data_IF_326898713607
#
_entry.id   IF_326898713607
#
_cell.length_a   1.000
_cell.length_b   1.000
_cell.length_c   1.000
_cell.angle_alpha   90.00
_cell.angle_beta   90.00
_cell.angle_gamma   90.00
#
_symmetry.space_group_name_H-M   'P 1'
#
loop_
_entity.id
_entity.type
_entity.pdbx_description
1 polymer ?
#
# COMPACT_ATOMS: atom_id res chain seq x y z
N UNK A 1 -36.89 9.73 -65.78
CA UNK A 1 -35.54 9.95 -66.00
C UNK A 1 -35.37 9.72 -64.37
N UNK A 2 -34.25 9.48 -63.80
CA UNK A 2 -33.17 9.28 -63.04
C UNK A 2 -33.64 10.44 -61.28
N UNK A 3 -33.71 9.84 -60.21
CA UNK A 3 -33.12 10.70 -59.31
C UNK A 3 -32.99 9.56 -57.52
N UNK A 4 -31.62 9.57 -57.77
CA UNK A 4 -30.88 8.49 -56.44
C UNK A 4 -32.23 8.89 -55.10
N UNK A 5 -32.07 7.48 -54.33
CA UNK A 5 -32.38 7.68 -53.28
C UNK A 5 -31.12 7.48 -52.82
N UNK A 6 -30.78 8.42 -51.68
CA UNK A 6 -29.82 8.73 -50.86
C UNK A 6 -30.11 7.75 -49.26
N UNK A 7 -29.52 7.11 -49.49
CA UNK A 7 -29.82 6.00 -47.97
C UNK A 7 -28.49 6.65 -46.97
N UNK A 8 -29.51 7.47 -46.20
CA UNK A 8 -28.48 8.36 -44.77
C UNK A 8 -28.26 6.65 -43.62
N UNK A 9 -27.22 6.21 -43.81
CA UNK A 9 -26.85 5.16 -43.04
C UNK A 9 -26.15 6.08 -41.50
N UNK A 10 -27.20 5.98 -40.63
CA UNK A 10 -26.54 6.36 -39.14
C UNK A 10 -25.91 5.44 -38.92
N UNK A 11 -24.90 5.35 -38.87
CA UNK A 11 -23.67 4.19 -38.12
C UNK A 11 -24.03 5.03 -36.85
N UNK A 12 -24.78 4.21 -35.82
CA UNK A 12 -24.90 4.45 -34.86
C UNK A 12 -23.44 3.80 -34.60
N UNK A 13 -22.73 4.34 -33.94
CA UNK A 13 -21.16 4.11 -32.73
C UNK A 13 -22.03 3.58 -31.49
N UNK A 14 -22.43 2.45 -31.39
CA UNK A 14 -22.46 1.97 -29.59
C UNK A 14 -21.49 1.88 -29.44
N UNK A 15 -20.86 3.15 -28.58
CA UNK A 15 -19.79 3.28 -27.43
C UNK A 15 -20.48 2.26 -26.55
N UNK A 16 -19.91 1.06 -26.76
CA UNK A 16 -19.86 0.06 -25.33
C UNK A 16 -19.11 0.74 -24.18
N UNK A 17 -19.88 1.20 -23.86
CA UNK A 17 -19.44 1.56 -22.48
C UNK A 17 -18.84 0.84 -21.77
N UNK A 18 -17.50 -0.05 -22.04
CA UNK A 18 -16.69 -0.62 -20.85
C UNK A 18 -17.11 -0.31 -19.78
N UNK A 19 -17.96 -1.17 -19.17
CA UNK A 19 -17.90 -1.07 -17.45
C UNK A 19 -16.59 -1.17 -16.75
N UNK A 20 -15.80 -0.32 -16.62
CA UNK A 20 -14.49 -0.60 -16.14
C UNK A 20 -14.51 -2.02 -14.97
N UNK A 21 -14.26 -2.90 -15.62
CA UNK A 21 -14.15 -3.98 -14.23
C UNK A 21 -13.89 -3.29 -12.60
N UNK A 22 -14.31 -3.66 -12.21
CA UNK A 22 -14.05 -3.33 -10.22
C UNK A 22 -12.89 -3.95 -9.81
N UNK A 23 -12.35 -4.03 -9.46
CA UNK A 23 -11.36 -4.48 -8.21
C UNK A 23 -11.42 -6.41 -8.88
N UNK A 24 -11.11 -7.21 -9.57
CA UNK A 24 -11.39 -8.88 -9.54
C UNK A 24 -11.75 -9.03 -8.50
N UNK A 25 -12.97 -9.91 -7.92
CA UNK A 25 -13.03 -10.62 -6.36
C UNK A 25 -12.13 -11.44 -7.23
N UNK A 26 -10.29 -11.30 -6.63
CA UNK A 26 -9.40 -12.31 -6.80
C UNK A 26 -9.70 -13.16 -5.44
N UNK A 27 -10.32 -13.29 -4.39
CA UNK A 27 -10.97 -13.98 -3.13
C UNK A 27 -11.98 -14.97 -3.99
N UNK A 28 -12.75 -14.39 -5.20
CA UNK A 28 -13.41 -15.47 -5.57
C UNK A 28 -13.34 -16.54 -6.58
N UNK A 29 -12.03 -16.58 -6.96
CA UNK A 29 -10.92 -17.27 -7.93
C UNK A 29 -10.80 -18.66 -6.67
N UNK A 30 -10.86 -19.74 -7.88
CA UNK A 30 -10.99 -20.82 -6.88
C UNK A 30 -9.75 -21.50 -5.84
N UNK A 31 -8.68 -20.97 -7.10
CA UNK A 31 -7.17 -20.90 -5.91
C UNK A 31 -7.29 -20.36 -5.12
N UNK A 32 -7.61 -18.50 -4.93
CA UNK A 32 -7.53 -18.53 -3.85
C UNK A 32 -8.61 -18.36 -2.50
N UNK A 33 -9.93 -19.41 -2.85
CA UNK A 33 -10.76 -19.57 -1.66
C UNK A 33 -10.21 -21.18 -1.07
N UNK A 34 -9.02 -21.70 -1.56
CA UNK A 34 -8.07 -23.03 -1.54
C UNK A 34 -6.98 -22.37 -0.50
N UNK A 35 -6.68 -21.27 -1.32
CA UNK A 35 -4.85 -20.89 -0.46
C UNK A 35 -4.07 -21.61 -1.21
N UNK A 36 -4.36 -22.00 -2.70
CA UNK A 36 -3.22 -22.71 -3.66
C UNK A 36 -2.34 -21.30 -4.10
N UNK A 37 -0.83 -21.90 -4.15
CA UNK A 37 -0.04 -20.58 -4.72
C UNK A 37 0.22 -19.75 -6.16
N UNK A 38 -0.86 -20.33 -6.75
CA UNK A 38 -1.50 -19.55 -8.01
C UNK A 38 -2.46 -18.21 -7.77
N UNK A 39 -2.59 -18.47 -7.05
CA UNK A 39 -3.90 -17.40 -5.97
C UNK A 39 -2.67 -16.03 -6.32
N UNK A 40 -1.75 -16.15 -5.74
CA UNK A 40 -0.35 -15.19 -5.43
C UNK A 40 -0.12 -14.42 -6.67
N UNK A 41 0.13 -15.39 -8.15
CA UNK A 41 0.51 -15.16 -9.30
C UNK A 41 -0.93 -14.01 -9.79
N UNK A 42 -2.40 -14.34 -9.80
CA UNK A 42 -3.33 -13.63 -9.94
C UNK A 42 -3.31 -11.98 -8.94
N UNK A 43 -2.73 -12.28 -7.67
CA UNK A 43 -2.61 -10.88 -7.53
C UNK A 43 -1.51 -10.53 -7.82
N UNK A 44 -0.18 -11.00 -8.26
CA UNK A 44 0.85 -10.27 -8.83
C UNK A 44 0.49 -9.79 -10.41
N UNK A 45 -0.19 -10.30 -11.44
CA UNK A 45 -0.90 -10.22 -12.28
C UNK A 45 -1.64 -8.78 -12.05
N UNK A 46 -2.75 -8.57 -11.31
CA UNK A 46 -3.52 -7.73 -11.08
C UNK A 46 -2.86 -6.34 -10.76
N UNK A 47 -1.56 -6.55 -9.28
CA UNK A 47 -0.80 -5.78 -9.54
C UNK A 47 0.38 -4.98 -10.28
N UNK A 48 0.91 -5.82 -11.26
CA UNK A 48 1.76 -5.44 -12.30
C UNK A 48 0.58 -4.58 -13.09
N UNK A 49 -0.75 -5.03 -13.46
CA UNK A 49 -1.48 -3.98 -14.54
C UNK A 49 -1.82 -2.83 -13.63
N UNK A 50 -1.88 -2.79 -12.70
CA UNK A 50 -1.88 -1.65 -11.49
C UNK A 50 -1.00 -0.20 -11.78
N UNK A 51 0.26 -1.28 -11.10
CA UNK A 51 1.68 -0.42 -11.56
C UNK A 51 1.55 -0.30 -12.88
N UNK A 52 1.64 -0.34 -13.71
CA UNK A 52 2.19 0.05 -15.02
C UNK A 52 1.90 1.41 -15.32
N UNK A 53 -0.06 1.45 -15.30
CA UNK A 53 -0.45 2.34 -15.73
C UNK A 53 -0.01 4.01 -14.85
N UNK A 54 0.77 3.86 -13.42
CA UNK A 54 1.22 4.38 -12.57
C UNK A 54 1.95 4.80 -13.07
N UNK A 55 3.03 4.02 -13.01
CA UNK A 55 4.42 4.13 -13.76
C UNK A 55 4.54 5.19 -14.91
N UNK A 56 3.40 4.59 -15.94
CA UNK A 56 3.40 5.39 -17.54
C UNK A 56 3.12 6.66 -16.95
N UNK A 57 2.31 7.41 -16.42
CA UNK A 57 1.91 8.29 -16.09
C UNK A 57 2.81 9.19 -14.98
N UNK A 58 3.72 8.93 -14.21
CA UNK A 58 4.39 9.06 -13.06
C UNK A 58 3.92 9.46 -12.24
N UNK A 59 2.73 9.05 -11.81
CA UNK A 59 1.54 8.44 -10.82
C UNK A 59 2.24 8.74 -9.09
N UNK A 60 2.14 9.46 -8.46
CA UNK A 60 2.71 9.41 -7.14
C UNK A 60 2.40 7.92 -6.07
N UNK A 61 1.22 7.83 -6.74
CA UNK A 61 1.44 6.24 -5.82
C UNK A 61 1.71 5.43 -6.30
N UNK A 62 2.11 5.34 -7.36
CA UNK A 62 3.28 4.31 -8.33
C UNK A 62 4.26 3.80 -7.44
N UNK A 63 4.74 4.71 -6.16
CA UNK A 63 5.85 4.29 -5.37
C UNK A 63 5.52 2.93 -4.60
N UNK A 64 4.33 3.27 -3.78
CA UNK A 64 3.13 1.84 -2.65
C UNK A 64 3.35 0.97 -3.91
N UNK A 65 2.69 1.01 -5.03
CA UNK A 65 2.45 0.25 -5.77
C UNK A 65 3.63 -0.77 -6.40
N UNK A 66 4.71 -0.26 -6.88
CA UNK A 66 6.39 -1.13 -7.19
C UNK A 66 6.63 -1.86 -5.85
N UNK A 67 6.52 -0.91 -4.73
CA UNK A 67 7.05 -2.14 -3.46
C UNK A 67 5.99 -3.26 -3.14
N UNK A 68 4.67 -2.69 -3.46
CA UNK A 68 3.83 -3.74 -3.07
C UNK A 68 3.76 -5.28 -4.03
N UNK A 69 4.13 -4.42 -5.48
CA UNK A 69 4.41 -5.80 -6.09
C UNK A 69 5.70 -6.26 -5.96
N UNK A 70 6.44 -5.74 -5.62
CA UNK A 70 7.98 -6.43 -5.43
C UNK A 70 7.63 -7.69 -3.84
N UNK A 71 7.10 -7.09 -2.79
CA UNK A 71 6.64 -7.71 -1.80
C UNK A 71 5.94 -8.86 -2.27
N UNK A 72 4.85 -8.86 -3.06
CA UNK A 72 4.17 -10.32 -3.61
C UNK A 72 4.86 -11.30 -4.30
N UNK A 73 5.77 -10.83 -5.33
CA UNK A 73 6.71 -11.19 -5.58
C UNK A 73 7.96 -11.94 -4.77
N UNK A 74 8.07 -11.75 -3.51
CA UNK A 74 9.22 -12.25 -2.72
C UNK A 74 8.51 -13.11 -2.07
N UNK A 75 7.24 -12.90 -1.81
CA UNK A 75 6.34 -13.33 -0.97
C UNK A 75 6.19 -15.58 -1.74
N UNK A 76 5.69 -14.89 -3.15
CA UNK A 76 5.59 -16.21 -3.47
C UNK A 76 7.13 -16.60 -3.93
N UNK A 77 7.94 -16.00 -4.14
CA UNK A 77 9.27 -16.71 -4.45
C UNK A 77 9.16 -17.55 -2.74
N UNK A 78 9.43 -16.90 -2.02
CA UNK A 78 9.81 -17.68 -0.33
C UNK A 78 8.45 -18.08 0.15
N UNK A 79 7.44 -18.97 -0.48
CA UNK A 79 6.39 -19.13 -0.08
C UNK A 79 7.13 -20.48 0.79
N UNK A 80 7.62 -21.38 -0.12
CA UNK A 80 7.69 -22.82 0.67
C UNK A 80 9.07 -23.12 1.22
N UNK A 81 9.82 -21.86 1.30
CA UNK A 81 11.12 -21.66 2.22
C UNK A 81 10.37 -21.12 3.95
N UNK A 82 9.45 -20.21 3.97
CA UNK A 82 9.46 -19.69 5.72
C UNK A 82 8.91 -20.87 5.97
N UNK A 83 8.47 -22.06 5.33
CA UNK A 83 7.66 -22.90 6.39
C UNK A 83 6.70 -22.70 7.32
N UNK A 84 5.58 -21.78 6.59
CA UNK A 84 3.79 -22.05 7.71
C UNK A 84 3.88 -22.68 8.28
N UNK A 85 2.95 -22.54 9.10
CA UNK A 85 2.17 -24.17 9.93
C UNK A 85 0.89 -24.19 8.90
N UNK A 86 0.37 -23.39 8.32
CA UNK A 86 -0.78 -22.93 7.39
C UNK A 86 -0.75 -22.32 6.31
N UNK A 87 0.19 -22.66 5.33
CA UNK A 87 0.46 -22.00 4.10
C UNK A 87 -0.69 -21.52 3.33
N UNK A 88 -2.10 -22.07 3.09
CA UNK A 88 -2.85 -21.72 2.31
C UNK A 88 -3.77 -20.85 3.46
N UNK A 89 -3.52 -20.80 4.59
CA UNK A 89 -4.16 -19.46 5.43
C UNK A 89 -3.63 -18.06 5.41
N UNK A 90 -2.15 -17.98 5.04
CA UNK A 90 -1.47 -17.02 4.50
C UNK A 90 -1.81 -16.79 3.06
N UNK A 91 -1.65 -17.64 2.21
CA UNK A 91 -2.10 -17.20 0.53
C UNK A 91 -3.57 -16.66 0.70
N UNK A 92 -4.46 -17.18 1.77
CA UNK A 92 -6.15 -16.58 2.02
C UNK A 92 -5.70 -15.04 2.15
N UNK A 93 -4.62 -14.64 3.38
CA UNK A 93 -4.64 -13.21 3.67
C UNK A 93 -3.98 -12.38 2.34
N UNK A 94 -2.95 -12.99 1.93
CA UNK A 94 -2.57 -12.53 0.71
C UNK A 94 -3.59 -11.75 -0.33
N UNK A 95 -4.49 -12.56 -0.72
CA UNK A 95 -5.44 -12.00 -1.68
C UNK A 95 -6.33 -11.11 -1.50
N UNK A 96 -7.16 -11.26 -0.20
CA UNK A 96 -7.89 -10.44 0.45
C UNK A 96 -7.10 -9.20 0.67
N UNK A 97 -6.01 -8.82 1.10
CA UNK A 97 -5.04 -7.82 1.71
C UNK A 97 -4.93 -7.27 0.30
N UNK A 98 -4.91 -7.92 -0.93
CA UNK A 98 -4.27 -6.97 -2.06
C UNK A 98 -6.12 -5.91 -2.13
N UNK A 99 -7.18 -6.93 -1.88
CA UNK A 99 -8.60 -6.57 -2.13
C UNK A 99 -8.85 -5.39 -1.24
N UNK A 100 -8.05 -5.37 -0.20
CA UNK A 100 -8.32 -4.33 0.96
C UNK A 100 -8.02 -2.94 0.39
N UNK A 101 -6.31 -3.17 -0.64
CA UNK A 101 -5.99 -2.26 -1.02
C UNK A 101 -6.78 -1.50 -2.67
N UNK A 102 -7.08 -3.06 -3.20
CA UNK A 102 -7.79 -2.42 -4.74
C UNK A 102 -9.52 -1.94 -4.46
N UNK A 103 -10.00 -2.19 -3.44
CA UNK A 103 -11.21 -1.35 -3.67
C UNK A 103 -11.17 -0.39 -3.19
N UNK A 104 -10.43 0.49 -2.31
CA UNK A 104 -10.50 1.90 -2.17
C UNK A 104 -9.78 2.74 -3.06
N UNK A 105 -8.63 1.95 -3.90
CA UNK A 105 -7.81 2.38 -4.71
C UNK A 105 -8.86 2.90 -6.57
N UNK A 106 -10.03 1.98 -6.53
CA UNK A 106 -10.83 1.95 -6.70
C UNK A 106 -11.89 3.13 -6.81
N UNK A 107 -12.38 3.03 -6.03
CA UNK A 107 -13.28 3.89 -4.96
C UNK A 107 -13.17 5.25 -5.24
N UNK A 108 -11.48 5.65 -5.09
CA UNK A 108 -11.00 6.80 -5.06
C UNK A 108 -11.00 7.06 -6.34
N UNK A 109 -10.64 6.71 -7.38
CA UNK A 109 -10.19 6.87 -8.84
C UNK A 109 -11.54 6.87 -9.84
N UNK A 110 -12.74 6.33 -9.47
CA UNK A 110 -14.22 5.88 -9.74
C UNK A 110 -15.06 7.41 -9.54
N UNK A 111 -14.64 7.79 -7.95
CA UNK A 111 -15.26 8.50 -7.27
C UNK A 111 -16.66 8.07 -6.59
N UNK A 112 -16.57 6.73 -6.62
CA UNK A 112 -17.66 5.94 -6.29
C UNK A 112 -17.36 5.00 -5.38
N UNK A 113 -18.00 5.13 -4.05
CA UNK A 113 -17.81 3.59 -2.73
C UNK A 113 -16.99 4.59 -1.81
N UNK A 114 -17.05 3.50 -0.56
CA UNK A 114 -16.04 4.31 0.55
C UNK A 114 -14.42 4.25 0.89
N UNK A 115 -13.98 5.35 0.31
CA UNK A 115 -12.44 5.15 1.17
C UNK A 115 -12.14 5.25 2.33
N UNK A 116 -11.21 4.66 2.91
CA UNK A 116 -10.69 4.89 4.39
C UNK A 116 -10.33 5.90 4.65
N UNK A 117 -10.29 6.71 6.04
CA UNK A 117 -9.38 7.47 5.83
C UNK A 117 -7.90 8.00 5.71
N UNK A 118 -7.00 6.99 6.05
CA UNK A 118 -6.11 6.57 5.71
C UNK A 118 -6.08 6.56 4.49
N UNK A 119 -6.55 5.43 3.80
CA UNK A 119 -5.98 5.32 2.25
C UNK A 119 -6.45 6.45 1.41
N UNK A 120 -7.68 7.75 1.74
CA UNK A 120 -8.17 9.03 1.27
C UNK A 120 -6.81 9.95 1.33
N UNK A 121 -6.38 9.95 2.64
CA UNK A 121 -5.30 11.16 2.68
C UNK A 121 -4.24 10.49 2.03
N UNK A 122 -3.74 9.11 1.80
CA UNK A 122 -2.67 8.36 0.62
C UNK A 122 -2.95 9.03 -0.54
N UNK A 123 -4.01 9.27 -1.19
CA UNK A 123 -4.32 9.43 -2.75
C UNK A 123 -4.63 10.63 -2.38
N UNK A 124 -5.45 11.30 -1.47
CA UNK A 124 -5.23 12.54 -1.58
C UNK A 124 -3.79 13.67 -2.04
N UNK A 125 -2.86 12.70 -0.94
CA UNK A 125 -1.46 13.58 -1.24
C UNK A 125 -0.63 12.80 -2.64
N UNK A 126 -0.65 12.15 -3.36
CA UNK A 126 -0.47 11.39 -4.20
C UNK A 126 -1.11 12.60 -5.71
N UNK A 127 -2.44 12.33 -5.80
CA UNK A 127 -3.12 13.31 -6.60
C UNK A 127 -2.35 14.92 -6.30
N UNK A 128 -2.41 15.10 -4.95
CA UNK A 128 -2.30 16.55 -5.25
C UNK A 128 -0.51 17.08 -5.18
N UNK A 129 0.19 15.92 -5.50
CA UNK A 129 1.76 15.54 -5.24
C UNK A 129 2.19 16.68 -4.29
N UNK A 130 1.55 16.26 -3.02
CA UNK A 130 1.82 17.12 -1.99
C UNK A 130 2.33 16.87 -1.02
N UNK A 131 3.63 15.62 -1.07
CA UNK A 131 4.95 14.78 -0.15
C UNK A 131 5.89 14.62 -1.19
N UNK A 132 7.03 14.58 -0.31
CA UNK A 132 8.37 13.85 -1.24
C UNK A 132 7.34 12.19 -1.70
N UNK A 133 8.65 11.81 -2.27
CA UNK A 133 8.66 10.09 -2.24
C UNK A 133 8.22 8.87 -1.43
N UNK A 134 9.04 9.28 -0.50
CA UNK A 134 9.60 9.19 0.72
C UNK A 134 7.71 9.35 2.02
N UNK A 135 7.29 10.09 1.94
CA UNK A 135 5.77 10.30 2.42
C UNK A 135 5.11 9.44 1.52
N UNK A 136 5.27 9.76 -0.03
CA UNK A 136 4.08 8.49 -0.71
C UNK A 136 4.16 7.19 -0.15
N UNK A 137 5.01 6.51 0.09
CA UNK A 137 5.55 4.97 0.25
C UNK A 137 5.20 5.19 1.91
N UNK A 138 4.91 6.06 2.68
CA UNK A 138 4.91 6.22 4.46
C UNK A 138 3.23 5.92 4.75
N UNK A 139 2.93 7.04 3.68
CA UNK A 139 1.74 6.77 3.68
C UNK A 139 0.70 5.39 3.28
N UNK A 140 0.96 5.01 2.17
CA UNK A 140 0.72 3.93 1.51
C UNK A 140 0.77 2.50 2.62
N UNK A 141 1.71 2.12 2.97
CA UNK A 141 2.59 1.38 4.60
C UNK A 141 1.69 1.69 5.46
N UNK A 142 1.48 2.95 6.02
CA UNK A 142 0.59 2.92 6.95
C UNK A 142 -0.83 2.64 6.82
N UNK A 143 -1.55 3.04 5.61
CA UNK A 143 -2.94 2.35 5.56
C UNK A 143 -3.45 1.19 4.78
N UNK A 144 -2.03 0.56 4.31
CA UNK A 144 -1.98 -1.21 4.32
C UNK A 144 -1.75 -1.87 5.42
N UNK A 145 -0.65 -1.71 5.98
CA UNK A 145 -0.56 -2.28 7.34
C UNK A 145 -1.64 -1.82 8.12
N UNK A 146 -1.22 -0.60 8.45
CA UNK A 146 -1.95 0.05 10.19
C UNK A 146 -3.35 -0.25 9.86
N UNK A 147 -3.88 -0.02 9.05
CA UNK A 147 -5.51 -0.08 9.01
C UNK A 147 -5.93 -1.36 8.18
N UNK A 148 -5.26 -1.70 7.25
CA UNK A 148 -6.18 -2.74 6.24
C UNK A 148 -6.01 -4.61 7.27
N UNK A 149 -5.10 -4.64 7.53
CA UNK A 149 -4.31 -6.01 8.23
C UNK A 149 -5.15 -6.48 9.45
N UNK A 150 -5.41 -5.38 10.48
CA UNK A 150 -6.44 -5.60 11.24
C UNK A 150 -7.46 -6.74 11.15
N UNK A 151 -8.26 -5.97 9.69
CA UNK A 151 -9.57 -5.79 9.01
C UNK A 151 -9.45 -7.37 8.49
N UNK A 152 -8.21 -7.22 7.73
CA UNK A 152 -7.93 -8.64 6.59
C UNK A 152 -8.20 -9.92 7.87
N UNK A 153 -7.17 -9.79 8.61
CA UNK A 153 -6.90 -10.44 9.97
C UNK A 153 -8.57 -11.42 10.46
N UNK A 154 -9.32 -10.54 10.50
CA UNK A 154 -10.77 -10.43 11.39
C UNK A 154 -11.89 -11.13 10.52
N UNK A 155 -11.55 -10.66 9.06
CA UNK A 155 -12.77 -11.10 8.15
C UNK A 155 -12.16 -12.63 7.79
N UNK A 156 -10.72 -12.96 7.67
CA UNK A 156 -10.44 -14.46 7.79
C UNK A 156 -10.44 -15.19 9.02
N UNK A 157 -10.59 -14.75 10.23
CA UNK A 157 -11.10 -15.27 10.93
C UNK A 157 -12.81 -15.61 11.36
N UNK A 158 -13.87 -14.35 11.10
CA UNK A 158 -14.92 -14.83 10.66
C UNK A 158 -15.36 -15.72 9.75
N UNK A 159 -14.35 -15.84 8.55
CA UNK A 159 -14.91 -17.28 7.46
C UNK A 159 -14.58 -18.50 7.64
N UNK A 160 -13.78 -18.35 9.31
CA UNK A 160 -13.08 -19.96 9.43
C UNK A 160 -12.12 -20.47 9.01
N UNK A 161 -10.97 -19.32 8.16
CA UNK A 161 -9.74 -19.68 7.77
C UNK A 161 -8.73 -18.53 8.27
N UNK A 162 -8.74 -18.92 9.85
CA UNK A 162 -7.76 -17.60 10.46
C UNK A 162 -6.16 -18.09 9.97
N UNK A 163 -5.58 -17.14 10.36
CA UNK A 163 -4.22 -16.82 10.14
C UNK A 163 -3.53 -17.03 11.55
N UNK A 164 -2.73 -17.73 11.69
CA UNK A 164 -2.47 -17.69 13.08
C UNK A 164 -1.35 -16.71 13.61
N UNK A 165 -0.66 -16.56 15.07
CA UNK A 165 0.02 -15.05 15.13
C UNK A 165 1.66 -16.11 14.64
N UNK A 166 1.88 -17.43 14.93
CA UNK A 166 2.89 -18.07 14.15
C UNK A 166 3.46 -17.76 12.65
N UNK A 167 2.73 -17.73 12.18
CA UNK A 167 2.19 -17.38 10.94
C UNK A 167 2.37 -15.83 10.11
N UNK A 168 1.78 -15.36 10.64
CA UNK A 168 1.64 -13.71 10.94
C UNK A 168 3.43 -13.33 11.29
N UNK A 169 3.44 -14.06 12.52
CA UNK A 169 5.33 -13.64 12.58
C UNK A 169 6.13 -14.10 11.70
N UNK A 170 5.84 -15.29 11.24
CA UNK A 170 6.91 -16.40 9.87
C UNK A 170 6.62 -15.22 8.22
N UNK A 171 5.71 -14.54 8.55
CA UNK A 171 5.57 -13.81 7.19
C UNK A 171 7.13 -12.05 7.18
N UNK A 172 7.08 -11.96 8.49
CA UNK A 172 8.30 -11.22 8.79
C UNK A 172 9.72 -11.64 7.74
N UNK A 173 9.94 -12.91 7.55
CA UNK A 173 11.06 -13.21 6.96
C UNK A 173 11.02 -12.77 5.84
N UNK A 174 9.64 -13.13 4.68
CA UNK A 174 10.02 -12.72 3.55
C UNK A 174 10.45 -10.95 3.35
N UNK A 175 9.61 -10.36 4.11
CA UNK A 175 9.18 -9.23 3.93
C UNK A 175 10.96 -8.09 5.06
N UNK A 176 11.68 -9.17 5.57
CA UNK A 176 13.21 -8.74 5.38
C UNK A 176 14.27 -8.73 3.46
N UNK A 177 13.53 -9.56 3.21
CA UNK A 177 14.19 -10.19 2.06
C UNK A 177 13.74 -8.68 0.58
N UNK A 178 12.38 -8.41 1.21
CA UNK A 178 12.17 -7.04 -0.02
C UNK A 178 12.95 -5.71 -0.03
N UNK A 179 13.51 -5.73 -1.02
CA UNK A 179 14.53 -4.89 -1.56
C UNK A 179 14.13 -4.26 -2.88
N UNK A 180 13.75 -3.09 -2.69
CA UNK A 180 13.03 -1.93 -3.81
C UNK A 180 14.06 -0.56 -3.73
N UNK A 181 14.36 -0.59 -3.00
CA UNK A 181 14.88 0.75 -3.09
C UNK A 181 15.84 1.22 -4.22
N UNK A 182 16.44 0.78 -4.57
CA UNK A 182 17.02 0.96 -5.66
C UNK A 182 16.77 0.94 -7.32
N UNK A 183 15.43 -0.12 -7.21
CA UNK A 183 13.90 0.50 -8.18
C UNK A 183 13.69 1.55 -8.28
N UNK A 184 12.96 2.09 -7.16
CA UNK A 184 12.66 3.19 -6.92
C UNK A 184 13.10 4.54 -7.00
N UNK A 185 14.63 4.70 -6.34
CA UNK A 185 15.37 5.65 -6.95
C UNK A 185 15.77 5.59 -8.15
N UNK A 186 16.02 5.01 -8.84
CA UNK A 186 15.98 4.43 -10.79
C UNK A 186 14.79 5.34 -11.03
N UNK A 187 13.95 4.74 -11.11
CA UNK A 187 12.43 5.10 -11.62
C UNK A 187 11.58 6.18 -11.79
N UNK A 188 11.64 6.89 -9.99
CA UNK A 188 10.53 7.70 -9.90
C UNK A 188 11.25 8.92 -8.90
N UNK A 189 11.93 8.89 -7.98
CA UNK A 189 12.57 10.11 -7.14
C UNK A 189 13.84 9.69 -6.74
N UNK A 190 14.94 10.38 -7.10
CA UNK A 190 16.51 9.95 -6.90
C UNK A 190 16.49 10.43 -5.46
N UNK A 191 15.37 10.92 -4.53
CA UNK A 191 15.52 11.46 -2.91
C UNK A 191 15.01 11.09 -2.13
N UNK A 192 14.81 9.04 -3.05
CA UNK A 192 14.28 8.23 -1.81
C UNK A 192 15.55 7.83 -0.58
N UNK A 193 16.84 8.11 -1.16
CA UNK A 193 17.82 7.49 -0.80
C UNK A 193 18.65 8.76 0.48
N UNK A 194 17.83 10.09 -0.21
CA UNK A 194 18.78 11.12 0.57
C UNK A 194 17.52 11.60 1.83
N UNK A 195 16.12 11.64 1.81
CA UNK A 195 15.73 11.21 3.18
C UNK A 195 16.32 10.62 3.47
N UNK A 196 16.60 10.20 4.55
CA UNK A 196 16.69 9.19 5.91
C UNK A 196 15.79 8.32 6.17
N UNK A 197 14.61 8.09 4.95
CA UNK A 197 14.07 6.50 4.50
C UNK A 197 15.08 5.66 5.19
N UNK A 198 14.88 4.74 6.29
CA UNK A 198 15.87 3.81 6.88
C UNK A 198 16.20 3.10 5.61
N UNK A 199 17.11 2.52 5.03
CA UNK A 199 17.76 2.06 3.73
C UNK A 199 19.55 2.33 3.46
N UNK A 200 20.16 2.92 4.51
CA UNK A 200 21.81 3.40 4.46
C UNK A 200 22.42 3.02 5.48
N UNK A 201 22.07 2.93 6.98
CA UNK A 201 22.45 2.77 7.83
C UNK A 201 22.50 2.02 8.81
N UNK A 202 20.93 0.96 8.76
CA UNK A 202 21.09 -0.06 9.73
C UNK A 202 19.41 -0.30 8.90
N UNK A 203 19.57 -1.41 7.87
CA UNK A 203 18.32 -2.29 7.54
C UNK A 203 17.38 -2.97 8.57
N UNK A 204 18.41 -3.10 10.07
CA UNK A 204 17.37 -3.73 10.90
C UNK A 204 16.58 -2.98 11.21
N UNK A 205 16.65 -1.98 12.05
CA UNK A 205 16.07 -0.47 12.57
C UNK A 205 14.82 -0.25 11.58
N UNK A 206 15.12 -0.33 10.09
CA UNK A 206 13.75 0.07 9.18
C UNK A 206 12.72 -1.22 9.47
N UNK A 207 13.66 -2.47 9.31
CA UNK A 207 12.47 -3.64 9.43
C UNK A 207 11.74 -3.55 10.91
N UNK A 208 12.33 -3.07 12.04
CA UNK A 208 11.92 -2.71 13.49
C UNK A 208 10.58 -2.21 13.07
N UNK A 209 10.18 -1.20 12.45
CA UNK A 209 9.38 -0.49 12.21
C UNK A 209 8.06 -1.15 11.65
N UNK A 210 8.62 -1.63 10.63
CA UNK A 210 7.19 -2.33 9.72
C UNK A 210 7.18 -3.88 10.80
N UNK A 211 7.80 -4.52 11.58
CA UNK A 211 7.69 -5.95 12.58
C UNK A 211 6.71 -4.94 13.47
N UNK A 212 6.77 -3.58 14.27
CA UNK A 212 6.07 -3.27 15.23
C UNK A 212 4.43 -2.64 14.89
N UNK A 213 4.51 -2.50 13.41
CA UNK A 213 3.14 -2.11 12.66
C UNK A 213 2.26 -3.42 12.40
N UNK A 214 3.24 -4.18 12.55
CA UNK A 214 2.90 -5.75 12.05
C UNK A 214 1.99 -6.74 13.84
N UNK A 215 2.98 -6.22 14.19
CA UNK A 215 2.16 -6.39 15.84
C UNK A 215 1.35 -6.21 16.51
N UNK A 216 1.38 -4.23 16.29
CA UNK A 216 -0.26 -3.45 16.75
C UNK A 216 -1.20 -4.45 15.86
N UNK A 217 -0.96 -4.51 14.51
CA UNK A 217 -2.06 -4.78 13.50
C UNK A 217 -2.79 -6.40 13.89
N UNK A 218 -1.65 -7.12 14.20
CA UNK A 218 -2.27 -8.28 14.62
C UNK A 218 -2.77 -8.49 16.12
N UNK A 219 -2.53 -6.99 17.32
CA UNK A 219 -3.24 -6.92 18.18
C UNK A 219 -4.46 -6.58 18.56
N UNK A 220 -4.80 -5.31 17.38
CA UNK A 220 -6.16 -4.82 16.85
C UNK A 220 -6.86 -5.66 16.07
N UNK A 221 -6.33 -7.06 15.12
CA UNK A 221 -6.94 -8.07 15.28
C UNK A 221 -7.95 -9.13 16.59
N UNK A 222 -7.19 -8.86 17.19
CA UNK A 222 -7.31 -9.89 18.64
C UNK A 222 -8.91 -8.98 19.50
N UNK A 223 -8.15 -7.74 19.73
CA UNK A 223 -9.57 -6.48 20.20
C UNK A 223 -10.58 -6.95 19.19
N UNK A 224 -10.88 -6.80 18.10
CA UNK A 224 -11.29 -6.86 17.31
C UNK A 224 -12.03 -7.89 16.98
N UNK A 225 -11.81 -9.15 17.33
CA UNK A 225 -12.26 -11.00 17.87
C UNK A 225 -12.73 -10.82 18.95
N UNK A 226 -12.31 -10.18 20.25
CA UNK A 226 -12.35 -10.40 21.41
C UNK A 226 -13.77 -9.41 21.94
N UNK A 227 -13.74 -8.65 21.35
CA UNK A 227 -15.06 -7.70 21.73
C UNK A 227 -16.29 -8.44 21.96
N UNK A 228 -16.67 -8.35 22.93
CA UNK A 228 -18.38 -9.04 23.54
C UNK A 228 -19.37 -8.55 22.52
N UNK A 229 -20.00 -7.40 21.72
CA UNK A 229 -20.48 -6.61 21.25
C UNK A 229 -20.01 -6.17 20.08
N UNK A 230 -21.36 -6.03 19.49
CA UNK A 230 -21.44 -5.27 17.93
C UNK A 230 -20.92 -3.75 18.04
N UNK A 231 -21.54 -2.91 19.08
CA UNK A 231 -21.12 -1.54 19.59
C UNK A 231 -19.79 -1.63 20.22
N UNK A 232 -18.69 -2.45 21.35
CA UNK A 232 -17.43 -2.59 21.33
C UNK A 232 -16.47 -2.83 20.23
N UNK A 233 -17.18 -3.47 18.93
CA UNK A 233 -16.18 -4.34 18.13
C UNK A 233 -16.32 -2.56 17.16
N UNK A 234 -17.49 -2.16 16.64
CA UNK A 234 -17.25 -0.55 16.08
C UNK A 234 -16.95 0.17 16.46
N UNK A 235 -16.71 0.60 17.73
CA UNK A 235 -15.48 1.24 19.04
C UNK A 235 -14.07 0.79 18.43
N UNK A 236 -13.70 -0.48 18.37
CA UNK A 236 -12.51 -0.79 18.11
C UNK A 236 -12.03 -0.73 16.43
N UNK A 237 -12.89 -0.77 15.32
CA UNK A 237 -12.59 -0.42 14.41
C UNK A 237 -12.30 0.97 13.98
N UNK A 238 -13.47 2.08 14.69
CA UNK A 238 -13.35 3.60 14.28
C UNK A 238 -12.12 3.83 15.07
N UNK A 239 -11.33 3.46 16.33
CA UNK A 239 -9.88 3.38 16.74
C UNK A 239 -8.75 3.36 15.91
N UNK A 240 -9.31 2.13 14.99
CA UNK A 240 -8.24 1.62 13.82
C UNK A 240 -8.50 2.69 13.13
N UNK A 241 -9.18 3.09 12.65
CA UNK A 241 -9.26 4.07 11.58
C UNK A 241 -9.13 5.17 12.10
N UNK A 242 -9.67 5.95 12.87
CA UNK A 242 -8.47 7.25 13.36
C UNK A 242 -7.22 7.04 13.69
N UNK A 243 -6.91 5.80 14.81
CA UNK A 243 -5.19 5.84 14.44
C UNK A 243 -4.36 6.07 13.52
N UNK A 244 -4.81 5.01 12.50
CA UNK A 244 -4.13 5.22 11.46
C UNK A 244 -4.16 6.51 10.23
N UNK A 245 -5.09 6.69 10.25
CA UNK A 245 -5.73 8.49 9.91
C UNK A 245 -4.50 9.40 10.64
N UNK A 246 -4.75 9.48 11.62
CA UNK A 246 -3.91 10.45 12.51
C UNK A 246 -2.04 10.47 12.39
N UNK A 247 -1.80 9.59 12.06
CA UNK A 247 -0.64 9.04 11.15
C UNK A 247 -0.58 9.42 10.44
N UNK A 248 -1.26 9.06 9.24
CA UNK A 248 -1.52 9.54 7.87
C UNK A 248 -1.16 11.62 7.86
N UNK A 249 -2.09 12.10 8.74
CA UNK A 249 -1.91 13.26 8.53
C UNK A 249 -0.69 13.52 9.09
N UNK A 250 0.36 13.17 9.94
CA UNK A 250 1.30 13.19 10.43
C UNK A 250 2.31 13.71 9.77
N UNK A 251 2.17 12.37 8.95
CA UNK A 251 3.14 11.91 7.70
C UNK A 251 2.94 13.48 6.52
N UNK A 252 2.11 13.30 6.09
CA UNK A 252 1.40 14.28 5.22
C UNK A 252 2.13 15.61 5.77
N UNK A 253 2.04 16.02 6.93
CA UNK A 253 2.83 17.37 7.53
C UNK A 253 4.54 17.19 7.33
N UNK A 254 4.77 15.99 7.48
CA UNK A 254 5.98 16.34 8.11
C UNK A 254 7.04 15.81 6.44
N UNK A 255 6.41 15.33 5.58
CA UNK A 255 6.72 15.59 4.00
C UNK A 255 6.63 15.99 3.55
N UNK A 256 5.55 17.03 3.53
CA UNK A 256 5.49 17.67 2.95
C UNK A 256 6.40 18.91 2.34
N UNK A 257 6.40 19.56 0.75
CA UNK A 257 7.20 20.25 0.76
C UNK A 257 7.57 21.83 1.22
N UNK A 258 8.64 21.85 1.64
CA UNK A 258 8.97 23.55 1.69
C UNK A 258 8.23 24.52 1.03
N UNK A 259 8.02 25.90 2.37
CA UNK A 259 8.06 26.69 0.73
C UNK A 259 8.59 27.14 -0.27
N UNK A 260 8.34 27.19 -1.01
CA UNK A 260 9.02 27.81 -2.35
C UNK A 260 9.30 26.42 -3.87
N UNK A 261 9.32 25.70 -2.60
CA UNK A 261 9.69 23.94 -3.55
C UNK A 261 8.53 23.13 -4.21
N UNK A 262 8.64 21.78 -4.89
CA UNK A 262 7.46 21.17 -5.54
C UNK A 262 7.96 20.09 -5.92
N UNK A 263 7.17 18.91 -6.16
CA UNK A 263 7.73 17.87 -6.94
C UNK A 263 8.22 18.30 -8.27
N UNK A 264 8.25 19.20 -8.88
CA UNK A 264 8.61 19.21 -10.35
C UNK A 264 9.78 18.81 -10.69
N UNK A 265 10.59 18.77 -10.33
CA UNK A 265 11.88 18.27 -10.08
C UNK A 265 11.69 16.72 -10.60
N UNK A 266 11.22 16.31 -8.74
CA UNK A 266 11.01 14.25 -9.14
C UNK A 266 9.77 14.26 -10.52
N UNK A 267 9.25 14.61 -10.73
CA UNK A 267 8.19 14.24 -11.86
C UNK A 267 8.98 14.37 -13.22
N UNK A 268 9.68 15.95 -13.50
CA UNK A 268 10.84 15.64 -14.57
C UNK A 268 11.76 14.45 -14.51
N UNK A 269 12.00 14.04 -13.16
CA UNK A 269 13.17 13.19 -13.25
C UNK A 269 12.39 12.02 -13.81
N UNK A 270 11.30 11.23 -13.40
CA UNK A 270 10.53 10.15 -13.46
C UNK A 270 9.72 10.26 -15.04
N UNK A 271 9.34 11.38 -16.00
CA UNK A 271 9.52 11.36 -17.09
C UNK A 271 10.64 11.52 -18.02
N UNK A 272 11.78 11.78 -17.75
CA UNK A 272 13.20 11.06 -18.22
C UNK A 272 13.47 9.65 -18.26
N UNK A 273 13.29 9.37 -17.37
CA UNK A 273 13.60 7.54 -17.12
C UNK A 273 11.93 7.14 -17.66
N UNK A 274 10.91 7.60 -18.11
CA UNK A 274 9.86 6.65 -18.82
C UNK A 274 10.69 6.98 -20.65
N UNK A 275 11.28 7.64 -20.84
CA UNK A 275 11.69 8.19 -22.37
C UNK A 275 13.15 7.76 -22.67
N UNK A 276 13.50 6.51 -22.00
CA UNK A 276 14.59 5.70 -21.46
C UNK A 276 16.50 6.39 -21.63
N UNK A 277 15.84 7.85 -21.55
CA UNK A 277 16.93 8.45 -21.04
C UNK A 277 17.41 8.70 -19.62
N UNK A 278 17.64 7.44 -19.23
CA UNK A 278 18.83 7.60 -17.91
C UNK A 278 20.11 8.38 -17.68
N UNK A 279 19.74 9.46 -17.70
CA UNK A 279 20.99 10.63 -17.21
C UNK A 279 20.97 10.11 -15.90
N UNK A 280 22.81 10.34 -15.84
CA UNK A 280 23.12 9.83 -13.95
C UNK A 280 21.96 10.47 -13.51
N UNK A 281 21.97 9.71 -11.96
CA UNK A 281 21.58 10.13 -10.90
C UNK A 281 22.04 11.67 -10.25
N UNK A 282 21.72 12.19 -10.25
CA UNK A 282 22.44 13.60 -9.76
C UNK A 282 22.97 14.05 -8.79
N UNK A 283 24.02 14.03 -8.36
CA UNK A 283 24.09 13.61 -6.58
C UNK A 283 23.42 14.25 -5.85
N UNK A 284 23.38 13.66 -4.72
CA UNK A 284 22.48 13.74 -3.77
C UNK A 284 22.66 15.46 -2.88
N UNK A 285 22.01 15.76 -3.07
CA UNK A 285 21.47 17.25 -2.66
C UNK A 285 21.60 17.45 -0.56
N UNK A 286 22.96 17.53 -0.09
CA UNK A 286 23.25 17.19 1.11
C UNK A 286 23.18 18.13 2.16
N UNK A 287 21.44 18.61 1.72
CA UNK A 287 20.78 19.56 2.55
C UNK A 287 19.39 19.76 3.44
N UNK A 288 18.68 18.34 2.61
CA UNK A 288 17.15 18.21 3.21
C UNK A 288 16.95 16.90 4.49
N UNK A 289 18.05 15.60 4.34
CA UNK A 289 17.98 14.53 4.89
C UNK A 289 17.98 15.09 6.65
N UNK A 290 18.41 15.82 7.53
CA UNK A 290 18.25 15.88 8.58
C UNK A 290 17.15 16.36 9.52
N UNK A 291 16.10 17.06 8.65
CA UNK A 291 14.67 17.75 8.78
C UNK A 291 13.82 16.22 8.98
N UNK A 292 13.89 15.28 7.92
CA UNK A 292 13.11 14.48 7.62
C UNK A 292 12.71 12.72 9.00
N UNK A 293 14.57 12.55 9.38
CA UNK A 293 14.82 12.36 10.61
C UNK A 293 13.97 12.76 11.75
N UNK A 294 14.62 13.56 11.88
CA UNK A 294 13.30 14.71 13.30
C UNK A 294 12.10 14.46 12.90
N UNK A 295 11.50 14.49 12.15
CA UNK A 295 9.66 14.34 11.40
C UNK A 295 9.27 12.99 11.95
N UNK A 296 10.48 11.56 11.10
CA UNK A 296 9.73 10.51 11.59
C UNK A 296 9.92 9.86 12.91
N UNK A 297 10.90 10.29 13.94
CA UNK A 297 11.27 10.18 15.41
C UNK A 297 10.60 10.66 16.08
N UNK A 298 9.77 11.72 15.99
CA UNK A 298 8.28 12.13 16.75
C UNK A 298 7.81 12.30 16.44
N UNK A 299 6.91 11.86 15.28
CA UNK A 299 6.13 10.78 14.99
C UNK A 299 6.06 9.42 15.58
N UNK A 300 6.92 8.35 15.54
CA UNK A 300 6.71 6.96 16.20
C UNK A 300 7.01 6.90 17.52
N UNK A 301 7.38 8.18 18.41
CA UNK A 301 7.51 8.73 19.42
C UNK A 301 6.26 9.44 20.22
N UNK A 302 5.43 10.02 19.17
CA UNK A 302 4.46 10.85 19.26
C UNK A 302 2.96 9.88 19.30
N UNK A 303 3.31 8.46 18.72
CA UNK A 303 2.52 7.23 18.70
C UNK A 303 2.97 6.04 19.29
N UNK A 304 3.65 6.28 20.58
CA UNK A 304 4.12 4.86 20.90
C UNK A 304 3.05 5.25 22.45
N UNK A 305 2.62 3.45 22.30
CA UNK A 305 1.34 3.84 23.32
C UNK A 305 2.38 3.63 24.61
N UNK A 306 1.49 4.58 25.87
CA UNK A 306 1.92 4.46 26.68
C UNK A 306 1.80 3.29 27.48
N UNK A 307 3.04 2.77 27.84
CA UNK A 307 3.05 1.28 28.31
C UNK A 307 1.70 1.71 29.59
N UNK A 308 0.49 0.67 29.41
CA UNK A 308 -0.43 0.14 30.63
C UNK A 308 0.47 -0.65 31.33
N UNK A 309 1.15 0.33 32.46
CA UNK A 309 1.43 -0.59 33.70
C UNK A 309 0.24 -1.70 34.23
N UNK A 310 0.76 -3.05 34.05
CA UNK A 310 -0.24 -3.99 34.22
C UNK A 310 -0.57 -3.54 35.58
N UNK A 311 -1.36 -3.38 36.79
CA UNK A 311 -1.82 -3.81 37.99
C UNK A 311 -1.36 -4.84 38.38
N UNK A 312 -0.71 -5.50 38.12
CA UNK A 312 -1.03 -7.04 39.41
C UNK A 312 -0.87 -7.14 40.65
N UNK A 313 -1.52 -6.41 41.22
CA UNK A 313 -2.04 -7.13 42.61
C UNK A 313 -2.60 -6.09 43.15
#
# INVERSE_FOLDING_TARGET
>A
MKNFFLGSIVLLLALSGTARASAQNLTSAEACQKGEPECVDLVIEEMERRYELLAELCDHDALFALTYLRSTETFLETLDEIGYDDPASVVREDALFAEYYFRPYDAYHSGQGNVPPAWQIAFDAAQNRSVAGAGNLLLGFNAHIQRDLPFVLYDLYTQGTPVSYSDHNRANQFLQQVDVTEELVQKFDPTIDDADLPGEEDDQQQFQLIAQWRERAFRNFERLRDASTDAERTQVAAEIEGYSAAFAQGVQLGFAYPPGTDSSARDAYCQRCQEGNHASVPEPHAGSGLLVVSGIWLLINKFKPKRFASQRS
#
